data_IF_619653270895
#
_entry.id   IF_619653270895
#
_cell.length_a   1.000
_cell.length_b   1.000
_cell.length_c   1.000
_cell.angle_alpha   90.00
_cell.angle_beta   90.00
_cell.angle_gamma   90.00
#
_symmetry.space_group_name_H-M   'P 1'
#
loop_
_entity.id
_entity.type
_entity.pdbx_description
1 polymer ?
#
# COMPACT_ATOMS: atom_id res chain seq x y z
N UNK A 1 17.35 5.96 6.52
CA UNK A 1 17.22 5.75 5.40
C UNK A 1 17.34 7.38 5.02
N UNK A 2 18.17 8.06 4.14
CA UNK A 2 18.09 9.52 3.73
C UNK A 2 17.59 9.69 2.07
N UNK A 3 16.42 9.91 2.14
CA UNK A 3 15.36 10.37 1.19
C UNK A 3 14.93 11.76 0.97
N UNK A 4 14.92 12.22 0.22
CA UNK A 4 14.18 13.56 -0.57
C UNK A 4 12.57 14.08 -0.77
N UNK A 5 12.03 12.52 -0.58
CA UNK A 5 10.78 12.98 -0.82
C UNK A 5 9.73 13.61 -0.07
N UNK A 6 10.31 13.89 1.06
CA UNK A 6 9.62 15.52 2.12
C UNK A 6 10.25 16.51 1.91
N UNK A 7 10.95 16.84 0.77
CA UNK A 7 11.37 18.04 0.78
C UNK A 7 13.07 18.03 1.88
N UNK A 8 13.48 19.26 2.25
CA UNK A 8 14.93 19.66 2.83
C UNK A 8 14.65 21.43 3.33
N UNK A 9 15.81 21.29 4.31
CA UNK A 9 16.09 22.70 4.86
C UNK A 9 14.85 23.13 5.75
N UNK A 10 14.65 24.77 5.39
CA UNK A 10 13.29 25.37 6.28
C UNK A 10 12.09 24.90 5.87
N UNK A 11 11.55 24.27 4.48
CA UNK A 11 10.40 23.80 4.32
C UNK A 11 10.22 22.60 4.42
N UNK A 12 11.01 21.79 4.88
CA UNK A 12 10.96 20.27 4.63
C UNK A 12 9.87 19.84 5.42
N UNK A 13 9.33 18.87 4.93
CA UNK A 13 7.72 18.82 5.59
C UNK A 13 7.61 18.50 6.96
N UNK A 14 6.76 18.72 7.49
CA UNK A 14 6.55 18.87 9.10
C UNK A 14 5.54 17.63 9.56
N UNK A 15 5.16 17.05 8.24
CA UNK A 15 4.36 15.69 8.48
C UNK A 15 5.09 14.56 8.61
N UNK A 16 6.69 14.44 7.89
CA UNK A 16 7.42 13.52 7.81
C UNK A 16 7.34 12.29 8.87
N UNK A 17 7.65 12.60 10.38
CA UNK A 17 7.25 11.44 11.30
C UNK A 17 6.06 10.69 11.34
N UNK A 18 4.48 11.33 10.80
CA UNK A 18 3.35 10.93 10.75
C UNK A 18 3.70 10.03 9.70
N UNK A 19 3.82 10.52 8.90
CA UNK A 19 3.86 9.58 6.76
C UNK A 19 4.53 8.81 7.55
N UNK A 20 5.66 8.36 7.44
CA UNK A 20 6.56 7.58 7.70
C UNK A 20 5.74 6.10 8.97
N UNK A 21 5.41 6.73 10.13
CA UNK A 21 5.22 5.81 10.80
C UNK A 21 3.70 5.09 10.63
N UNK A 22 3.20 6.18 10.07
CA UNK A 22 1.92 5.44 9.05
C UNK A 22 1.58 4.88 8.43
N UNK A 23 2.82 5.14 7.31
CA UNK A 23 3.42 4.35 6.13
C UNK A 23 4.00 2.95 6.51
N UNK A 24 4.73 2.85 7.38
CA UNK A 24 5.36 1.50 7.84
C UNK A 24 4.26 0.77 8.81
N UNK A 25 3.40 0.93 9.84
CA UNK A 25 2.18 0.19 10.33
C UNK A 25 1.41 -0.05 9.26
N UNK A 26 1.10 0.66 8.14
CA UNK A 26 -0.09 0.07 7.48
C UNK A 26 0.28 -0.65 6.32
N UNK A 27 1.89 -0.25 5.64
CA UNK A 27 2.59 -1.38 5.42
C UNK A 27 2.68 -3.37 5.81
N UNK A 28 3.11 -2.90 6.85
CA UNK A 28 2.78 -4.25 7.75
C UNK A 28 1.55 -5.18 7.77
N UNK A 29 0.52 -3.94 8.11
CA UNK A 29 -0.92 -4.43 8.75
C UNK A 29 -1.49 -5.18 7.28
N UNK A 30 -0.94 -4.82 5.88
CA UNK A 30 -1.58 -5.31 5.04
C UNK A 30 -0.57 -6.38 4.44
N UNK A 31 0.93 -6.53 4.74
CA UNK A 31 1.40 -7.37 4.68
C UNK A 31 1.44 -8.90 5.62
N UNK A 32 1.29 -8.43 6.65
CA UNK A 32 0.34 -9.67 7.83
C UNK A 32 -1.08 -10.06 7.64
N UNK A 33 -1.67 -9.30 6.99
CA UNK A 33 -3.00 -10.11 6.55
C UNK A 33 -3.31 -10.77 5.22
N UNK A 34 -2.13 -10.13 4.17
CA UNK A 34 -2.67 -10.53 2.98
C UNK A 34 -1.81 -11.09 1.91
N UNK A 35 -1.49 -12.05 1.58
CA UNK A 35 -1.00 -12.32 -0.28
C UNK A 35 -1.28 -11.47 -0.70
N UNK A 36 -0.69 -10.37 -1.62
CA UNK A 36 -1.12 -9.19 -2.35
C UNK A 36 -0.73 -10.23 -3.76
N UNK A 37 -1.72 -10.56 -4.81
CA UNK A 37 -0.85 -11.06 -6.02
C UNK A 37 -1.54 -9.91 -7.03
N UNK A 38 -0.44 -10.94 -8.40
CA UNK A 38 -1.07 -10.29 -9.56
C UNK A 38 -2.70 -10.34 -9.93
N UNK A 39 -3.57 -9.75 -10.94
CA UNK A 39 -4.95 -10.42 -10.81
C UNK A 39 -4.30 -11.20 -12.19
N UNK A 40 -5.36 -12.23 -12.57
CA UNK A 40 -5.22 -12.80 -13.72
C UNK A 40 -6.88 -13.15 -14.22
N UNK A 41 -6.94 -13.24 -15.41
CA UNK A 41 -8.24 -12.99 -16.25
C UNK A 41 -9.23 -13.88 -16.45
N UNK A 42 -9.90 -14.27 -16.90
CA UNK A 42 -11.01 -15.92 -17.18
C UNK A 42 -9.79 -16.45 -17.63
N UNK A 43 -9.22 -16.40 -18.34
CA UNK A 43 -8.37 -17.07 -19.26
C UNK A 43 -7.39 -17.88 -18.30
N UNK A 44 -6.75 -17.06 -16.89
CA UNK A 44 -5.71 -17.34 -16.41
C UNK A 44 -4.48 -16.91 -16.81
N UNK A 45 -4.59 -15.65 -17.81
CA UNK A 45 -3.65 -14.87 -18.03
C UNK A 45 -3.18 -13.66 -16.55
N UNK A 46 -2.26 -13.42 -16.51
CA UNK A 46 -1.87 -12.24 -15.67
C UNK A 46 -2.04 -10.67 -16.46
N UNK A 47 -3.26 -10.27 -16.42
CA UNK A 47 -3.20 -8.77 -16.27
C UNK A 47 -2.28 -7.86 -15.79
N UNK A 48 -1.18 -7.47 -17.22
CA UNK A 48 0.08 -6.72 -16.77
C UNK A 48 -0.22 -5.54 -16.30
N UNK A 49 0.66 -5.03 -15.27
CA UNK A 49 0.57 -3.71 -14.70
C UNK A 49 1.44 -2.56 -15.08
N UNK A 50 1.09 -1.73 -15.83
CA UNK A 50 1.67 -0.99 -16.60
C UNK A 50 2.69 -0.04 -15.39
N UNK A 51 4.00 0.02 -15.05
CA UNK A 51 4.32 0.92 -14.02
C UNK A 51 4.70 1.77 -13.94
N UNK A 52 4.56 2.59 -15.35
CA UNK A 52 4.41 4.27 -15.88
C UNK A 52 3.25 4.47 -15.71
N UNK A 53 2.36 4.40 -15.12
CA UNK A 53 0.79 4.59 -15.60
C UNK A 53 0.72 5.53 -13.93
N UNK A 54 0.82 7.05 -14.33
CA UNK A 54 0.46 7.49 -13.30
C UNK A 54 -0.37 9.01 -13.86
N UNK A 55 -1.37 9.53 -12.86
CA UNK A 55 -1.71 10.29 -13.16
C UNK A 55 -1.18 11.60 -13.20
N UNK A 56 -1.43 13.00 -14.28
CA UNK A 56 -0.62 13.72 -14.42
C UNK A 56 -1.14 14.87 -13.22
N UNK A 57 -0.95 14.80 -12.48
CA UNK A 57 -1.29 15.49 -11.28
C UNK A 57 -0.09 16.61 -10.15
N UNK A 58 -0.41 17.31 -9.39
CA UNK A 58 1.08 18.26 -8.40
C UNK A 58 1.13 16.82 -7.43
N UNK A 59 0.17 15.97 -6.95
CA UNK A 59 1.10 14.75 -6.61
C UNK A 59 0.78 13.20 -7.10
N UNK A 60 1.86 12.42 -7.64
CA UNK A 60 1.85 11.32 -8.71
C UNK A 60 1.63 10.40 -7.67
N UNK A 61 0.41 9.72 -7.93
CA UNK A 61 -0.57 9.00 -8.07
C UNK A 61 -1.12 7.90 -8.79
N UNK A 62 -0.72 6.51 -8.63
CA UNK A 62 -0.79 5.70 -9.67
C UNK A 62 -2.38 5.98 -10.25
N UNK A 63 -2.42 5.38 -11.59
CA UNK A 63 -3.46 5.18 -11.86
C UNK A 63 -4.16 3.96 -11.61
N UNK A 64 -5.52 3.92 -11.49
CA UNK A 64 -6.46 2.58 -10.77
C UNK A 64 -5.77 1.40 -11.42
N UNK A 65 -5.54 0.02 -10.78
CA UNK A 65 -5.04 -0.77 -10.81
C UNK A 65 -5.86 -2.10 -10.28
N UNK A 66 -5.75 -3.43 -10.66
CA UNK A 66 -6.50 -4.60 -9.92
C UNK A 66 -5.52 -5.66 -9.54
N UNK A 67 -5.43 -6.00 -8.42
CA UNK A 67 -5.02 -7.08 -7.54
C UNK A 67 -5.97 -7.79 -7.13
N UNK A 68 -5.25 -8.72 -6.64
CA UNK A 68 -6.04 -10.08 -5.48
C UNK A 68 -5.35 -10.21 -4.34
N UNK A 69 -6.12 -9.67 -3.42
CA UNK A 69 -5.51 -10.03 -1.67
C UNK A 69 -6.42 -11.11 -1.47
N UNK A 70 -5.56 -11.97 -0.99
CA UNK A 70 -5.59 -13.24 -0.49
C UNK A 70 -5.51 -13.37 1.15
N UNK A 71 -6.29 -13.42 1.83
CA UNK A 71 -6.15 -13.70 3.28
C UNK A 71 -4.82 -14.87 3.71
N UNK A 72 -4.08 -14.35 4.78
CA UNK A 72 -3.09 -15.25 5.05
C UNK A 72 -3.10 -16.18 5.97
N UNK A 73 -3.98 -15.76 7.05
CA UNK A 73 -4.76 -16.04 8.22
C UNK A 73 -5.85 -16.91 7.99
N UNK A 74 -6.43 -17.88 8.45
CA UNK A 74 -8.07 -18.44 8.94
C UNK A 74 -9.04 -17.60 9.29
N UNK A 75 -10.15 -17.17 8.78
CA UNK A 75 -11.08 -16.52 9.62
C UNK A 75 -10.02 -14.54 9.98
N UNK A 76 -9.70 -14.25 8.86
CA UNK A 76 -8.84 -13.30 8.90
C UNK A 76 -10.05 -11.77 9.29
N UNK A 77 -10.65 -11.53 9.33
CA UNK A 77 -11.98 -10.72 9.50
C UNK A 77 -12.05 -10.72 11.14
N UNK A 78 -12.12 -11.94 11.78
CA UNK A 78 -12.67 -12.01 13.18
C UNK A 78 -10.81 -11.74 13.56
N UNK A 79 -9.80 -12.05 13.21
CA UNK A 79 -8.42 -11.35 13.28
C UNK A 79 -8.58 -10.19 13.78
N UNK A 80 -8.93 -9.50 13.04
CA UNK A 80 -8.63 -7.96 12.79
C UNK A 80 -9.49 -7.45 13.50
N UNK A 81 -10.51 -8.25 14.01
CA UNK A 81 -11.95 -7.78 14.92
C UNK A 81 -11.03 -7.35 16.28
N UNK A 82 -10.33 -8.55 16.70
CA UNK A 82 -9.85 -8.89 18.06
C UNK A 82 -8.86 -8.21 18.33
N UNK A 83 -7.75 -7.78 17.25
CA UNK A 83 -6.86 -6.82 17.38
C UNK A 83 -6.88 -5.15 17.52
N UNK A 84 -8.45 -4.77 17.04
CA UNK A 84 -8.36 -3.59 17.03
C UNK A 84 -9.66 -3.10 18.42
N UNK A 85 -10.00 -4.18 18.97
CA UNK A 85 -10.59 -3.97 20.07
C UNK A 85 -9.71 -3.91 21.15
N UNK A 86 -8.34 -3.93 21.48
CA UNK A 86 -7.17 -3.24 22.56
C UNK A 86 -7.02 -2.13 22.12
#
# INVERSE_FOLDING_TARGET
>A
MRHFAYGFGRRRCAGITIADRSMFINTANLLWSFDIKEKVDNNGNVIELDRMAFEDATNSRPKPFEVDFVPRVPDLRRAIEEMSAC
#
